data_IF_161317787551
#
_entry.id   IF_161317787551
#
_cell.length_a   1.000
_cell.length_b   1.000
_cell.length_c   1.000
_cell.angle_alpha   90.00
_cell.angle_beta   90.00
_cell.angle_gamma   90.00
#
_symmetry.space_group_name_H-M   'P 1'
#
loop_
_entity.id
_entity.type
_entity.pdbx_description
1 polymer ?
#
# COMPACT_ATOMS: atom_id res chain seq x y z
N UNK A 1 -37.61 31.20 24.19
CA UNK A 1 -37.09 31.48 23.21
C UNK A 1 -35.29 30.76 22.92
N UNK A 2 -34.91 29.78 22.24
CA UNK A 2 -33.84 29.49 22.13
C UNK A 2 -32.85 30.15 21.37
N UNK A 3 -31.61 30.85 21.96
CA UNK A 3 -31.13 31.91 21.04
C UNK A 3 -30.44 31.09 20.04
N UNK A 4 -29.98 32.30 18.77
CA UNK A 4 -29.36 31.61 18.21
C UNK A 4 -27.80 30.79 18.05
N UNK A 5 -27.44 31.50 19.44
CA UNK A 5 -25.77 30.75 19.63
C UNK A 5 -26.31 28.98 20.37
N UNK A 6 -27.34 28.98 20.98
CA UNK A 6 -27.92 27.54 20.96
C UNK A 6 -28.35 26.84 20.24
N UNK A 7 -29.16 27.55 19.03
CA UNK A 7 -29.27 26.73 18.14
C UNK A 7 -27.92 25.67 17.15
N UNK A 8 -26.86 26.54 16.90
CA UNK A 8 -26.05 26.62 16.39
C UNK A 8 -25.00 25.39 17.23
N UNK A 9 -25.06 25.81 18.79
CA UNK A 9 -24.38 24.39 19.39
C UNK A 9 -24.69 23.23 18.92
N UNK A 10 -26.07 22.94 19.36
CA UNK A 10 -27.28 21.56 18.78
C UNK A 10 -27.08 20.92 17.32
N UNK A 11 -26.78 22.27 16.22
CA UNK A 11 -26.72 21.65 14.92
C UNK A 11 -25.32 21.13 14.79
N UNK A 12 -24.26 21.44 15.82
CA UNK A 12 -23.33 21.04 15.57
C UNK A 12 -22.76 19.56 16.07
N UNK A 13 -24.14 18.55 16.80
CA UNK A 13 -23.91 17.45 17.04
C UNK A 13 -24.52 16.19 16.04
N UNK A 14 -24.79 16.68 15.08
CA UNK A 14 -26.12 16.18 13.55
C UNK A 14 -25.65 16.60 12.84
N UNK A 15 -24.79 17.44 12.49
CA UNK A 15 -23.88 17.51 11.03
C UNK A 15 -23.34 16.11 10.36
N UNK A 16 -23.73 15.40 9.43
CA UNK A 16 -23.29 14.41 8.54
C UNK A 16 -22.24 14.61 7.89
N UNK A 17 -21.41 14.87 8.89
CA UNK A 17 -19.61 14.63 8.62
C UNK A 17 -19.50 13.57 7.79
N UNK A 18 -19.00 12.75 6.74
CA UNK A 18 -18.17 12.04 6.30
C UNK A 18 -16.87 12.64 6.40
N UNK A 19 -16.69 13.05 7.60
CA UNK A 19 -15.02 13.27 7.72
C UNK A 19 -14.31 11.94 8.78
N UNK A 20 -13.08 11.80 8.14
CA UNK A 20 -12.17 10.76 9.03
C UNK A 20 -12.76 11.16 10.12
N UNK A 21 -12.54 10.06 10.93
CA UNK A 21 -11.99 9.79 12.54
C UNK A 21 -10.52 9.73 12.06
N UNK A 22 -9.99 10.89 12.10
CA UNK A 22 -8.68 11.29 12.86
C UNK A 22 -8.94 10.17 14.21
N UNK A 23 -8.25 9.32 14.06
CA UNK A 23 -7.64 8.48 15.44
C UNK A 23 -7.35 9.27 16.87
N UNK A 24 -8.14 10.04 17.12
CA UNK A 24 -8.05 10.44 18.52
C UNK A 24 -7.17 9.52 19.50
N UNK A 25 -6.13 9.93 19.88
CA UNK A 25 -5.71 8.96 20.70
C UNK A 25 -6.27 9.01 22.19
N UNK A 26 -7.51 8.34 22.10
CA UNK A 26 -8.19 7.83 23.23
C UNK A 26 -7.47 6.90 24.20
N UNK A 27 -6.47 6.72 24.75
CA UNK A 27 -6.07 6.08 25.85
C UNK A 27 -6.92 5.46 26.53
N UNK A 28 -8.07 4.64 26.20
CA UNK A 28 -9.09 3.77 26.48
C UNK A 28 -8.83 2.57 25.60
N UNK A 29 -8.42 1.47 26.62
CA UNK A 29 -8.21 -0.03 26.42
C UNK A 29 -7.98 -0.28 24.66
N UNK A 30 -6.38 -0.45 24.68
CA UNK A 30 -6.00 -1.44 23.88
C UNK A 30 -6.18 -2.94 24.19
N UNK A 31 -7.31 -2.70 22.67
CA UNK A 31 -7.59 -4.27 23.04
C UNK A 31 -6.21 -5.38 22.77
N UNK A 32 -6.76 -6.42 23.79
CA UNK A 32 -5.65 -7.33 23.35
C UNK A 32 -4.91 -7.48 22.23
N UNK A 33 -3.99 -7.75 22.03
CA UNK A 33 -2.56 -8.01 20.96
C UNK A 33 -2.42 -9.86 21.17
N UNK A 34 -3.21 -10.70 20.84
CA UNK A 34 -2.37 -12.13 21.52
C UNK A 34 -1.36 -12.41 20.19
N UNK A 35 -1.03 -11.83 19.42
CA UNK A 35 0.00 -11.66 18.71
C UNK A 35 0.60 -10.62 17.65
N UNK A 36 1.05 -10.14 16.71
CA UNK A 36 1.52 -9.34 16.10
C UNK A 36 0.35 -9.10 14.74
N UNK A 37 -0.43 -10.59 14.45
CA UNK A 37 -1.54 -10.16 13.32
C UNK A 37 -2.78 -10.58 13.85
N UNK A 38 -2.87 -11.20 15.28
CA UNK A 38 -4.24 -11.58 15.37
C UNK A 38 -4.63 -10.56 17.32
N UNK A 39 -5.59 -9.47 17.06
CA UNK A 39 -6.20 -8.67 18.06
C UNK A 39 -7.34 -9.40 18.45
N UNK A 40 -7.61 -9.98 19.70
CA UNK A 40 -9.13 -10.48 20.20
C UNK A 40 -9.81 -8.91 21.28
N UNK A 41 -10.60 -8.85 20.92
CA UNK A 41 -11.69 -7.74 21.46
C UNK A 41 -12.84 -8.35 22.61
N UNK A 42 -12.72 -8.32 23.43
CA UNK A 42 -13.68 -8.63 24.72
C UNK A 42 -14.90 -8.82 24.74
N UNK A 43 -15.49 -8.50 22.92
CA UNK A 43 -16.54 -8.28 22.60
C UNK A 43 -16.63 -10.09 21.06
N UNK A 44 -15.56 -10.80 21.22
CA UNK A 44 -15.13 -11.84 20.06
C UNK A 44 -14.73 -11.31 18.94
N UNK A 45 -14.73 -9.62 18.86
CA UNK A 45 -14.43 -9.30 17.34
C UNK A 45 -12.59 -9.90 17.20
N UNK A 46 -12.55 -10.26 16.26
CA UNK A 46 -11.33 -11.28 15.65
C UNK A 46 -10.93 -9.46 14.90
N UNK A 47 -9.82 -9.21 15.06
CA UNK A 47 -9.02 -8.43 14.49
C UNK A 47 -7.82 -9.00 13.38
N UNK A 48 -7.55 -9.12 12.37
CA UNK A 48 -6.40 -9.77 11.63
C UNK A 48 -5.63 -8.64 11.11
N UNK A 49 -4.57 -8.61 11.49
CA UNK A 49 -3.55 -7.61 10.61
C UNK A 49 -3.25 -7.80 9.41
N UNK A 50 -3.20 -6.89 8.28
CA UNK A 50 -2.61 -7.25 6.99
C UNK A 50 -1.58 -6.40 6.25
N UNK A 51 -0.66 -7.24 5.84
CA UNK A 51 0.48 -6.52 5.81
C UNK A 51 0.95 -6.21 4.26
N UNK A 52 0.59 -6.18 3.15
CA UNK A 52 0.25 -6.17 2.13
C UNK A 52 -0.40 -4.88 1.85
N UNK A 53 -0.62 -4.92 0.72
CA UNK A 53 -1.78 -4.07 -0.20
C UNK A 53 -2.79 -4.40 -1.05
N UNK A 54 -4.49 -4.20 -0.38
CA UNK A 54 -5.19 -4.35 -1.55
C UNK A 54 -5.88 -3.34 -2.70
N UNK A 55 -5.75 -3.76 -3.75
CA UNK A 55 -5.94 -3.27 -4.77
C UNK A 55 -7.39 -3.96 -6.38
N UNK A 56 -8.04 -5.01 -5.04
CA UNK A 56 -9.19 -5.30 -6.24
C UNK A 56 -8.95 -6.79 -6.43
N UNK A 57 -7.77 -7.61 -5.92
CA UNK A 57 -7.28 -8.90 -5.95
C UNK A 57 -8.06 -9.89 -4.89
N UNK A 58 -8.93 -9.00 -3.85
CA UNK A 58 -9.03 -9.90 -2.60
C UNK A 58 -8.45 -10.52 -1.66
N UNK A 59 -7.11 -10.25 -1.94
CA UNK A 59 -5.64 -11.04 -1.29
C UNK A 59 -5.97 -10.28 0.29
N UNK A 60 -6.74 -9.38 0.72
CA UNK A 60 -6.96 -9.04 1.90
C UNK A 60 -7.88 -9.83 2.59
N UNK A 61 -8.98 -10.90 1.95
CA UNK A 61 -9.60 -11.54 2.23
C UNK A 61 -9.18 -13.19 2.55
N UNK A 62 -8.59 -13.28 1.34
CA UNK A 62 -7.73 -14.82 1.53
C UNK A 62 -6.54 -14.88 2.62
N UNK A 63 -6.01 -13.50 2.93
CA UNK A 63 -4.69 -14.06 3.91
C UNK A 63 -5.29 -13.52 5.09
N UNK A 64 -6.90 -12.94 5.27
CA UNK A 64 -7.52 -13.37 6.48
C UNK A 64 -8.41 -14.74 6.67
N UNK A 65 -8.52 -15.18 5.39
CA UNK A 65 -8.85 -16.79 5.55
C UNK A 65 -8.28 -17.73 6.25
N UNK A 66 -6.56 -17.80 5.60
CA UNK A 66 -5.76 -18.49 6.06
C UNK A 66 -5.42 -18.69 7.72
N UNK A 67 -5.48 -16.86 8.34
CA UNK A 67 -5.21 -16.88 10.14
C UNK A 67 -6.35 -17.59 10.68
N UNK A 68 -7.62 -16.81 10.06
CA UNK A 68 -9.15 -17.26 10.50
C UNK A 68 -9.33 -19.03 10.92
N UNK A 69 -8.80 -19.66 9.63
CA UNK A 69 -8.93 -21.19 9.40
C UNK A 69 -8.45 -21.87 10.70
N UNK A 70 -6.63 -21.35 10.43
CA UNK A 70 -6.02 -21.87 11.74
C UNK A 70 -6.30 -21.39 13.35
N UNK A 71 -6.62 -20.29 13.64
CA UNK A 71 -7.11 -19.37 14.19
C UNK A 71 -8.68 -20.08 15.14
N UNK A 72 -9.55 -21.25 14.32
CA UNK A 72 -10.45 -21.79 15.10
C UNK A 72 -11.89 -20.52 15.38
N UNK A 73 -11.68 -19.22 14.85
CA UNK A 73 -12.74 -18.22 15.13
C UNK A 73 -13.60 -18.74 14.28
N UNK A 74 -14.93 -17.95 14.50
CA UNK A 74 -16.20 -17.78 13.47
C UNK A 74 -15.92 -16.40 12.64
N UNK A 75 -15.59 -16.66 11.22
CA UNK A 75 -15.79 -15.87 10.29
C UNK A 75 -16.19 -14.07 10.63
N UNK A 76 -17.91 -14.74 10.91
CA UNK A 76 -18.70 -13.36 10.85
C UNK A 76 -17.82 -12.61 11.74
N UNK A 77 -17.32 -12.91 12.88
CA UNK A 77 -16.38 -12.38 13.91
C UNK A 77 -14.99 -11.56 13.12
N UNK A 78 -14.99 -11.59 12.33
CA UNK A 78 -13.33 -11.23 11.09
C UNK A 78 -13.33 -10.06 10.83
N UNK A 79 -12.91 -8.83 11.30
CA UNK A 79 -12.65 -7.94 10.54
C UNK A 79 -11.04 -7.70 10.21
N UNK A 80 -10.88 -6.87 9.19
CA UNK A 80 -9.14 -6.86 8.58
C UNK A 80 -8.92 -5.59 8.60
N UNK A 81 -7.78 -5.41 9.49
CA UNK A 81 -6.91 -3.60 9.61
C UNK A 81 -5.70 -3.76 8.89
N UNK A 82 -5.32 -3.05 8.36
CA UNK A 82 -4.12 -2.71 7.81
C UNK A 82 -2.63 -3.15 9.25
N UNK A 83 -2.16 -3.68 9.00
CA UNK A 83 -0.54 -3.65 10.07
C UNK A 83 -0.46 -2.13 10.15
N UNK A 84 0.11 -1.54 11.11
CA UNK A 84 0.90 -0.11 10.82
C UNK A 84 2.40 0.16 10.68
N UNK A 85 2.20 0.73 9.65
CA UNK A 85 3.80 0.92 9.00
C UNK A 85 4.75 1.79 9.66
N UNK A 86 4.34 2.40 10.70
CA UNK A 86 5.63 2.79 12.30
C UNK A 86 5.75 2.03 12.93
N UNK A 87 5.13 1.50 13.31
CA UNK A 87 4.73 0.20 14.48
C UNK A 87 5.56 -0.91 13.80
N UNK A 88 5.47 -1.27 12.35
CA UNK A 88 6.73 -2.48 11.68
C UNK A 88 7.90 -1.97 11.99
N UNK A 89 8.18 -0.87 11.55
CA UNK A 89 9.31 -0.24 11.76
C UNK A 89 10.24 -0.35 13.25
N UNK A 90 9.22 0.20 13.83
CA UNK A 90 10.06 0.48 15.63
C UNK A 90 10.06 -1.47 16.39
N UNK A 91 8.97 -1.91 15.58
CA UNK A 91 8.67 -3.85 15.87
C UNK A 91 9.81 -4.49 14.87
N UNK A 92 10.74 -3.80 14.69
CA UNK A 92 11.61 -4.49 13.48
C UNK A 92 11.26 -5.48 12.51
N UNK A 93 10.37 -4.69 12.22
CA UNK A 93 9.21 -5.03 10.76
C UNK A 93 8.66 -6.81 10.57
N UNK A 94 8.12 -6.81 12.02
CA UNK A 94 7.25 -7.59 13.08
C UNK A 94 6.34 -8.25 11.83
N UNK A 95 5.77 -7.48 10.96
CA UNK A 95 4.43 -8.18 9.42
C UNK A 95 5.68 -8.31 8.17
N UNK A 96 7.04 -8.78 8.44
CA UNK A 96 7.88 -8.80 7.02
C UNK A 96 7.60 -8.14 6.05
N UNK A 97 7.51 -8.20 4.71
CA UNK A 97 7.33 -7.76 3.25
C UNK A 97 6.52 -6.92 3.44
N UNK A 98 6.00 -6.04 2.93
CA UNK A 98 4.67 -5.17 2.96
C UNK A 98 4.54 -5.09 1.20
N UNK A 99 5.20 -5.16 0.54
CA UNK A 99 5.02 -5.20 -1.33
C UNK A 99 3.88 -5.99 -1.36
N UNK A 100 3.02 -5.59 -2.55
CA UNK A 100 2.27 -6.25 -3.08
C UNK A 100 2.54 -6.02 -4.72
N UNK A 101 3.67 -7.11 -4.99
CA UNK A 101 4.52 -7.60 -6.45
C UNK A 101 4.13 -8.82 -6.61
N UNK A 102 4.34 -9.06 -8.10
CA UNK A 102 4.25 -10.20 -8.73
C UNK A 102 3.96 -11.61 -8.53
N UNK A 103 2.24 -11.72 -7.87
CA UNK A 103 1.39 -12.32 -7.51
C UNK A 103 2.10 -12.99 -6.63
N UNK A 104 3.11 -12.65 -5.65
CA UNK A 104 3.88 -13.20 -4.18
C UNK A 104 3.02 -13.07 -3.36
N UNK A 105 2.05 -12.08 -2.88
CA UNK A 105 0.90 -11.45 -1.45
C UNK A 105 1.03 -12.96 -0.83
N UNK A 106 0.27 -14.08 -1.25
CA UNK A 106 -0.68 -15.22 -0.66
C UNK A 106 0.55 -16.49 -1.09
N UNK A 107 0.97 -16.49 -2.22
CA UNK A 107 2.09 -17.97 -2.13
C UNK A 107 3.44 -17.64 -1.11
N UNK A 108 3.71 -16.28 -1.19
CA UNK A 108 5.12 -16.12 -0.03
C UNK A 108 4.41 -15.94 1.47
N UNK A 109 3.21 -15.64 1.54
CA UNK A 109 2.80 -15.23 3.40
C UNK A 109 1.59 -16.71 3.66
N UNK A 110 1.20 -17.48 2.84
CA UNK A 110 0.58 -18.32 3.65
C UNK A 110 0.97 -19.54 4.84
N UNK A 111 2.18 -19.63 4.89
CA UNK A 111 3.03 -20.41 6.00
C UNK A 111 2.83 -19.40 7.32
N UNK A 112 3.35 -18.34 7.04
CA UNK A 112 3.77 -16.95 8.69
C UNK A 112 2.16 -17.39 9.14
N UNK A 113 1.40 -16.68 7.74
CA UNK A 113 0.03 -16.25 8.35
C UNK A 113 -0.88 -17.72 8.89
N UNK A 114 -0.57 -18.73 8.75
CA UNK A 114 -0.99 -19.75 8.91
C UNK A 114 -0.70 -20.07 10.49
N UNK A 115 0.90 -20.54 10.75
CA UNK A 115 1.43 -20.10 11.77
C UNK A 115 0.80 -19.53 12.85
N UNK A 116 0.44 -17.81 12.53
CA UNK A 116 -0.03 -16.63 13.32
C UNK A 116 -1.17 -17.20 14.00
N UNK A 117 -2.12 -17.32 13.48
CA UNK A 117 -3.59 -18.37 13.29
C UNK A 117 -3.41 -19.32 14.49
N UNK A 118 -2.71 -20.08 14.11
CA UNK A 118 -2.63 -21.24 14.79
C UNK A 118 -1.72 -21.15 16.27
N UNK A 119 -0.43 -20.02 16.66
CA UNK A 119 0.15 -19.79 17.54
C UNK A 119 -1.35 -18.70 18.66
N UNK A 120 -2.13 -17.96 17.80
CA UNK A 120 -3.33 -17.66 18.71
C UNK A 120 -4.31 -18.47 19.56
N UNK A 121 -4.08 -19.09 18.38
CA UNK A 121 -5.11 -20.44 18.96
C UNK A 121 -4.04 -21.18 20.31
N UNK A 122 -3.74 -21.60 19.81
CA UNK A 122 -2.52 -22.15 21.54
C UNK A 122 -2.83 -21.61 22.97
N UNK A 123 -2.32 -20.56 22.09
CA UNK A 123 -2.14 -19.29 23.68
C UNK A 123 -3.32 -18.94 24.02
N UNK A 124 -4.54 -18.94 23.18
CA UNK A 124 -6.11 -18.78 23.95
C UNK A 124 -6.14 -20.03 24.87
N UNK A 125 -5.87 -21.01 24.10
CA UNK A 125 -6.32 -22.54 24.80
C UNK A 125 -5.86 -22.79 25.80
N UNK A 126 -4.44 -22.10 26.27
CA UNK A 126 -3.70 -22.37 27.39
C UNK A 126 -4.28 -21.82 28.21
N UNK A 127 -4.60 -19.97 28.16
CA UNK A 127 -5.42 -18.89 28.60
C UNK A 127 -6.30 -19.31 29.27
N UNK A 128 -7.40 -20.33 28.45
CA UNK A 128 -8.51 -21.04 29.54
C UNK A 128 -8.46 -22.27 29.96
N UNK A 129 -6.98 -22.73 29.69
CA UNK A 129 -6.93 -24.14 30.29
C UNK A 129 -6.24 -23.59 31.85
N UNK A 130 -5.35 -22.57 31.90
CA UNK A 130 -4.72 -21.80 33.17
C UNK A 130 -6.12 -21.78 34.20
N UNK A 131 -6.85 -20.75 33.24
CA UNK A 131 -8.03 -20.20 34.63
C UNK A 131 -8.92 -21.28 34.82
N UNK A 132 -8.70 -22.74 34.04
CA UNK A 132 -9.41 -23.74 34.84
C UNK A 132 -8.96 -24.73 35.55
N UNK A 133 -7.52 -24.50 35.69
CA UNK A 133 -6.69 -25.33 36.33
C UNK A 133 -6.63 -27.07 35.86
N UNK A 134 -6.50 -26.81 34.32
CA UNK A 134 -7.45 -28.08 33.20
C UNK A 134 -5.99 -28.34 32.26
N UNK A 135 -5.83 -29.77 32.26
CA UNK A 135 -4.47 -29.66 31.19
C UNK A 135 -4.68 -29.20 30.11
N UNK A 136 -4.34 -28.62 29.11
CA UNK A 136 -3.99 -28.06 28.01
C UNK A 136 -4.46 -28.96 26.72
N UNK A 137 -4.52 -30.34 27.15
CA UNK A 137 -4.65 -31.50 25.89
C UNK A 137 -6.20 -31.53 26.41
N UNK A 138 -6.53 -31.34 27.08
CA UNK A 138 -8.11 -31.63 27.50
C UNK A 138 -9.06 -30.51 26.45
N UNK A 139 -8.39 -29.67 25.91
CA UNK A 139 -9.32 -28.42 25.80
C UNK A 139 -9.12 -28.12 24.08
N UNK A 140 -10.01 -27.81 23.53
CA UNK A 140 -10.48 -27.46 21.93
C UNK A 140 -10.86 -26.54 21.93
N UNK A 141 -10.55 -25.82 20.66
CA UNK A 141 -11.07 -24.57 20.11
C UNK A 141 -11.95 -24.70 18.62
N UNK A 142 -12.91 -24.26 18.79
CA UNK A 142 -14.05 -24.11 17.39
C UNK A 142 -14.84 -22.84 17.60
N UNK A 143 -14.98 -22.37 16.59
CA UNK A 143 -15.95 -20.96 16.08
C UNK A 143 -15.90 -20.12 17.62
N UNK A 144 -14.16 -19.53 17.79
CA UNK A 144 -14.22 -18.57 18.70
C UNK A 144 -14.58 -19.43 20.12
N UNK A 145 -15.07 -20.44 20.56
CA UNK A 145 -15.13 -21.03 21.80
C UNK A 145 -14.34 -22.25 21.87
N UNK A 146 -13.80 -22.00 23.12
CA UNK A 146 -13.00 -23.15 23.60
C UNK A 146 -14.00 -23.83 24.75
N UNK A 147 -13.68 -25.17 24.52
CA UNK A 147 -14.31 -25.79 25.50
C UNK A 147 -13.25 -26.62 26.16
N UNK A 148 -13.63 -27.61 27.17
CA UNK A 148 -12.70 -28.01 28.27
C UNK A 148 -13.19 -29.52 28.30
N UNK A 149 -12.92 -30.69 27.91
CA UNK A 149 -13.63 -31.33 27.27
C UNK A 149 -14.41 -32.43 28.34
N UNK A 150 -13.92 -33.03 29.30
CA UNK A 150 -13.66 -34.08 30.48
C UNK A 150 -15.15 -33.28 31.40
N UNK A 151 -15.25 -31.69 31.52
CA UNK A 151 -16.01 -30.93 31.99
C UNK A 151 -17.09 -30.36 31.77
N UNK A 152 -17.14 -30.05 30.43
CA UNK A 152 -17.78 -29.35 29.12
C UNK A 152 -18.06 -27.37 29.46
N UNK A 153 -17.52 -27.33 30.58
CA UNK A 153 -16.92 -25.60 30.67
C UNK A 153 -16.31 -25.17 29.74
N UNK A 154 -16.73 -23.91 28.83
CA UNK A 154 -16.64 -23.76 27.65
C UNK A 154 -16.49 -21.90 28.00
N UNK A 155 -15.45 -21.21 27.65
CA UNK A 155 -15.04 -19.61 27.48
C UNK A 155 -15.14 -19.04 25.99
N UNK A 156 -15.57 -17.98 25.65
CA UNK A 156 -15.45 -17.68 24.35
C UNK A 156 -13.69 -16.97 24.21
N UNK A 157 -13.11 -16.86 23.28
CA UNK A 157 -12.14 -15.73 22.76
C UNK A 157 -11.87 -14.61 23.62
N UNK A 158 -12.45 -13.68 23.75
CA UNK A 158 -12.55 -12.70 24.07
C UNK A 158 -12.62 -12.42 25.94
N UNK A 159 -12.77 -13.40 26.28
CA UNK A 159 -13.23 -13.50 27.76
C UNK A 159 -11.89 -13.99 28.35
N UNK A 160 -10.94 -14.57 27.56
CA UNK A 160 -9.37 -14.85 28.35
C UNK A 160 -8.15 -14.06 27.29
N UNK A 161 -9.04 -13.30 26.11
CA UNK A 161 -7.68 -12.62 25.40
C UNK A 161 -7.11 -12.23 25.96
N UNK A 162 -7.01 -11.22 27.31
CA UNK A 162 -6.85 -10.49 27.97
C UNK A 162 -5.18 -11.59 28.85
N UNK A 163 -5.50 -12.54 29.08
CA UNK A 163 -4.91 -13.75 29.82
C UNK A 163 -3.77 -14.15 28.43
N UNK A 164 -4.25 -14.33 27.60
CA UNK A 164 -3.48 -14.77 26.27
C UNK A 164 -2.43 -13.99 25.83
N UNK A 165 -2.77 -12.87 25.72
CA UNK A 165 -1.95 -11.55 25.26
C UNK A 165 -0.92 -11.57 26.23
N UNK A 166 -0.83 -12.06 27.08
CA UNK A 166 0.07 -12.40 28.28
C UNK A 166 1.17 -13.16 28.01
N UNK A 167 1.12 -14.32 27.46
CA UNK A 167 1.76 -15.79 27.18
C UNK A 167 2.98 -15.27 26.19
N UNK A 168 3.78 -16.34 26.07
CA UNK A 168 4.84 -16.37 24.94
C UNK A 168 4.12 -16.99 23.95
N UNK A 169 4.10 -16.33 22.56
CA UNK A 169 4.05 -17.46 21.88
C UNK A 169 4.43 -18.58 21.59
N UNK A 170 3.82 -19.83 20.74
CA UNK A 170 4.58 -21.03 20.73
C UNK A 170 5.51 -20.57 20.14
N UNK A 171 6.73 -21.57 20.01
CA UNK A 171 7.91 -22.09 18.90
C UNK A 171 7.71 -22.77 17.72
N UNK A 172 6.56 -23.38 17.82
CA UNK A 172 6.38 -24.34 17.21
C UNK A 172 5.17 -24.58 17.33
N UNK A 173 4.51 -24.54 16.36
CA UNK A 173 3.17 -24.66 15.80
C UNK A 173 2.11 -25.90 14.68
N UNK A 174 1.14 -26.44 15.18
CA UNK A 174 0.77 -27.96 14.39
C UNK A 174 -0.43 -27.59 13.01
N UNK A 175 0.42 -27.04 12.08
CA UNK A 175 -0.76 -26.73 10.80
C UNK A 175 -1.28 -27.39 10.55
N UNK A 176 -3.11 -26.71 10.09
CA UNK A 176 -4.36 -27.83 9.23
C UNK A 176 -3.92 -28.17 8.32
N UNK A 177 -4.40 -29.62 7.96
CA UNK A 177 -4.43 -30.09 6.66
C UNK A 177 -4.99 -29.58 5.74
N UNK A 178 -4.91 -28.74 4.80
CA UNK A 178 -5.99 -28.52 3.67
C UNK A 178 -6.90 -28.93 2.68
N UNK A 179 -7.08 -29.94 3.50
CA UNK A 179 -8.58 -31.14 3.03
C UNK A 179 -9.33 -30.93 4.33
N UNK A 180 -8.83 -30.73 5.18
CA UNK A 180 -9.67 -29.88 6.58
C UNK A 180 -10.02 -28.66 6.79
N UNK A 181 -9.79 -27.77 5.76
CA UNK A 181 -9.98 -26.47 5.46
C UNK A 181 -11.51 -26.48 5.61
N UNK A 182 -11.96 -25.42 6.50
CA UNK A 182 -13.83 -24.98 6.32
C UNK A 182 -13.94 -23.53 6.07
N UNK A 183 -13.27 -22.63 6.18
CA UNK A 183 -12.56 -21.07 6.02
C UNK A 183 -11.41 -21.09 4.50
N UNK A 184 -10.67 -21.39 4.99
CA UNK A 184 -9.31 -21.26 3.72
C UNK A 184 -9.73 -21.92 2.51
N UNK A 185 -9.41 -21.28 1.11
CA UNK A 185 -9.74 -21.72 0.07
C UNK A 185 -11.13 -21.86 -0.59
N UNK A 186 -12.11 -21.57 0.78
CA UNK A 186 -13.44 -21.26 0.24
C UNK A 186 -14.07 -19.88 -0.32
N UNK A 187 -15.12 -20.03 -1.63
CA UNK A 187 -15.42 -18.89 -2.23
C UNK A 187 -16.41 -17.65 -1.40
N UNK A 188 -15.89 -17.58 -0.01
CA UNK A 188 -16.61 -16.77 0.77
C UNK A 188 -16.51 -14.84 0.29
N UNK A 189 -17.78 -14.34 0.16
CA UNK A 189 -18.28 -12.83 -0.07
C UNK A 189 -16.95 -12.20 0.71
N UNK A 190 -15.80 -11.37 -0.45
CA UNK A 190 -15.02 -10.27 0.18
C UNK A 190 -14.90 -9.46 1.51
N UNK A 191 -14.14 -8.99 2.43
CA UNK A 191 -14.50 -8.20 3.15
C UNK A 191 -14.39 -6.67 2.95
N UNK A 192 -14.09 -6.39 1.70
CA UNK A 192 -14.36 -5.35 1.27
C UNK A 192 -15.41 -4.90 0.71
N UNK A 193 -15.82 -5.98 -0.06
CA UNK A 193 -16.90 -5.81 -0.82
C UNK A 193 -18.39 -4.65 -0.72
N UNK A 194 -18.48 -4.87 0.90
CA UNK A 194 -20.23 -3.87 0.97
C UNK A 194 -18.90 -2.08 1.17
N UNK A 195 -18.19 -2.06 1.49
CA UNK A 195 -17.65 -0.67 1.51
C UNK A 195 -17.78 -0.43 0.16
N UNK A 196 -16.40 -0.88 -0.68
CA UNK A 196 -16.58 -0.14 -2.61
C UNK A 196 -18.31 -0.15 -2.96
N UNK A 197 -19.14 -1.27 -2.83
CA UNK A 197 -20.26 -1.17 -3.74
C UNK A 197 -21.20 0.10 -2.74
N UNK A 198 -21.10 0.64 -1.58
CA UNK A 198 -21.71 1.87 -1.01
C UNK A 198 -20.25 3.10 -0.95
N UNK A 199 -19.62 2.98 -1.56
CA UNK A 199 -18.69 4.12 -1.56
C UNK A 199 -17.85 4.63 -0.33
N UNK A 200 -17.61 3.95 0.69
CA UNK A 200 -17.15 3.95 2.17
C UNK A 200 -15.82 3.52 1.89
N UNK A 201 -15.39 2.78 1.21
CA UNK A 201 -13.90 2.76 0.93
C UNK A 201 -13.14 3.94 0.67
N UNK A 202 -12.07 4.44 1.53
CA UNK A 202 -11.12 5.40 1.12
C UNK A 202 -9.92 4.61 0.60
N UNK A 203 -9.21 5.98 -0.29
CA UNK A 203 -8.60 6.03 -1.41
C UNK A 203 -7.77 7.01 -1.12
N UNK A 204 -6.41 7.05 -1.83
CA UNK A 204 -5.23 8.30 -1.34
C UNK A 204 -5.69 9.47 -1.80
N UNK A 205 -5.92 9.21 -2.61
CA UNK A 205 -7.00 10.69 -2.90
C UNK A 205 -8.72 11.37 -2.37
N UNK A 206 -9.24 10.34 -1.23
CA UNK A 206 -10.13 10.72 -0.57
C UNK A 206 -9.23 11.51 0.34
N UNK A 207 -7.99 11.20 0.72
CA UNK A 207 -7.85 11.83 2.53
C UNK A 207 -7.88 14.12 2.44
N UNK A 208 -8.52 13.77 3.62
CA UNK A 208 -9.09 14.91 4.03
C UNK A 208 -8.33 15.52 5.53
N UNK A 209 -7.76 16.92 5.82
CA UNK A 209 -6.84 16.98 7.06
C UNK A 209 -7.82 18.58 6.83
N UNK A 210 -8.05 19.28 8.30
CA UNK A 210 -7.97 20.31 8.57
C UNK A 210 -6.95 21.26 8.10
N UNK A 211 -7.42 22.47 7.12
CA UNK A 211 -6.12 23.40 6.97
C UNK A 211 -5.44 23.26 5.77
N UNK A 212 -5.46 21.45 4.94
CA UNK A 212 -5.23 21.46 3.90
C UNK A 212 -5.38 22.13 2.73
N UNK A 213 -4.22 22.64 1.77
CA UNK A 213 -4.55 22.88 0.46
C UNK A 213 -3.47 21.95 -0.14
N UNK A 214 -3.96 22.54 -1.54
CA UNK A 214 -3.93 21.22 -2.89
C UNK A 214 -2.62 21.82 -3.83
N UNK A 215 -1.99 21.26 -4.46
CA UNK A 215 -0.73 20.99 -5.18
C UNK A 215 -0.72 20.32 -6.21
N UNK A 216 -1.28 21.17 -7.89
CA UNK A 216 -1.05 20.73 -9.12
C UNK A 216 0.32 21.08 -9.68
N UNK A 217 1.12 19.71 -10.68
CA UNK A 217 2.57 19.89 -11.26
C UNK A 217 2.55 19.83 -12.03
N UNK A 218 3.62 20.07 -12.97
CA UNK A 218 4.30 19.98 -14.08
C UNK A 218 5.35 19.35 -14.16
N UNK A 219 5.95 18.20 -14.40
CA UNK A 219 7.72 17.63 -14.23
C UNK A 219 8.35 18.06 -15.39
N UNK A 220 9.63 17.62 -15.50
CA UNK A 220 10.13 17.78 -17.25
C UNK A 220 9.57 16.73 -18.20
N UNK A 221 9.02 16.95 -19.23
CA UNK A 221 8.35 16.31 -20.23
C UNK A 221 9.94 15.45 -20.51
N UNK A 222 10.72 15.60 -20.47
CA UNK A 222 11.88 14.54 -20.70
C UNK A 222 12.76 14.27 -19.55
N UNK A 223 12.53 12.73 -19.20
CA UNK A 223 13.28 11.88 -18.01
C UNK A 223 14.53 12.13 -17.70
N UNK A 224 15.11 12.72 -16.69
CA UNK A 224 16.39 13.23 -16.28
C UNK A 224 16.58 14.78 -16.81
N UNK A 225 15.70 15.33 -17.13
CA UNK A 225 15.83 16.54 -17.59
C UNK A 225 15.53 17.75 -16.27
N UNK A 226 15.91 18.76 -15.61
CA UNK A 226 16.01 19.84 -14.79
C UNK A 226 14.87 20.77 -15.06
N UNK A 227 14.76 21.99 -14.22
CA UNK A 227 13.73 22.86 -14.67
C UNK A 227 15.19 24.03 -14.77
N UNK A 228 14.85 24.97 -15.97
CA UNK A 228 15.81 25.84 -16.36
C UNK A 228 15.18 27.17 -15.78
N UNK A 229 14.23 27.38 -15.65
CA UNK A 229 13.09 28.55 -15.50
C UNK A 229 11.80 28.62 -15.10
N UNK A 230 11.10 29.23 -14.77
CA UNK A 230 9.69 29.96 -14.43
C UNK A 230 9.66 30.76 -13.81
N UNK A 231 8.49 32.09 -14.86
CA UNK A 231 8.01 32.81 -14.53
C UNK A 231 6.60 32.97 -13.44
N UNK A 232 7.12 32.90 -12.15
CA UNK A 232 6.07 32.85 -10.88
C UNK A 232 5.26 34.49 -11.04
N UNK A 233 5.70 35.35 -11.82
CA UNK A 233 4.74 36.68 -11.90
C UNK A 233 4.02 36.33 -12.26
N UNK A 234 3.57 35.57 -13.46
CA UNK A 234 2.46 35.65 -14.25
C UNK A 234 1.07 35.33 -13.54
N UNK A 235 1.59 34.50 -12.36
CA UNK A 235 -0.02 34.09 -11.48
C UNK A 235 0.18 34.66 -10.54
N UNK A 236 0.78 35.37 -9.69
CA UNK A 236 1.09 36.47 -8.58
C UNK A 236 -0.16 37.28 -8.69
N UNK A 237 -1.27 37.00 -7.26
CA UNK A 237 -2.04 37.97 -6.83
C UNK A 237 -3.64 36.87 -8.03
N UNK A 238 -3.06 35.94 -8.25
CA UNK A 238 -4.59 35.21 -8.37
C UNK A 238 -5.16 34.52 -6.90
N UNK A 239 -6.46 34.41 -7.36
CA UNK A 239 -7.49 34.34 -6.39
C UNK A 239 -7.02 32.73 -5.93
N UNK A 240 -6.66 32.60 -4.92
CA UNK A 240 -6.54 31.21 -3.96
C UNK A 240 -5.18 30.75 -4.34
N UNK A 241 -4.63 31.12 -4.84
CA UNK A 241 -2.56 30.31 -5.36
C UNK A 241 -2.10 30.98 -4.20
N UNK A 242 -1.53 30.49 -3.72
CA UNK A 242 -0.35 30.59 -2.45
C UNK A 242 0.93 30.43 -2.71
N UNK A 243 1.77 29.31 -3.61
CA UNK A 243 3.07 29.44 -3.76
C UNK A 243 2.78 28.47 -5.30
N UNK A 244 3.75 29.28 -5.87
CA UNK A 244 4.55 28.61 -7.09
C UNK A 244 6.16 28.33 -6.13
N UNK A 245 6.44 26.56 -6.31
CA UNK A 245 7.68 25.90 -6.05
C UNK A 245 8.61 25.38 -7.08
N UNK A 246 9.32 26.29 -7.84
CA UNK A 246 10.54 25.76 -8.54
C UNK A 246 11.05 24.56 -8.12
N UNK A 247 11.04 23.13 -8.21
CA UNK A 247 11.85 22.03 -7.82
C UNK A 247 12.57 21.77 -8.86
N UNK A 248 13.24 20.59 -9.18
CA UNK A 248 14.46 20.40 -9.48
C UNK A 248 14.36 19.71 -10.93
N UNK A 249 13.64 19.13 -11.02
CA UNK A 249 12.75 18.31 -12.03
C UNK A 249 10.95 18.64 -12.18
N UNK A 250 10.57 19.80 -11.79
CA UNK A 250 8.83 19.89 -11.92
C UNK A 250 9.27 21.11 -11.01
N UNK A 251 7.75 21.77 -11.32
CA UNK A 251 7.20 22.74 -10.62
C UNK A 251 6.07 21.95 -10.23
N UNK A 252 5.67 22.99 -8.62
CA UNK A 252 4.29 23.09 -8.14
C UNK A 252 3.78 24.06 -7.97
N UNK A 253 2.98 24.50 -8.38
CA UNK A 253 1.36 25.68 -8.54
C UNK A 253 0.46 24.74 -7.04
N UNK A 254 0.84 25.70 -5.48
CA UNK A 254 -0.02 25.50 -4.64
C UNK A 254 -1.02 26.89 -4.16
N UNK A 255 -2.65 25.87 -4.45
CA UNK A 255 -3.89 26.56 -3.67
C UNK A 255 -4.88 26.25 -3.07
N UNK A 256 -5.63 27.04 -2.27
CA UNK A 256 -6.58 26.72 -1.48
C UNK A 256 -7.27 25.88 -1.92
N UNK A 257 -7.92 25.61 -3.60
CA UNK A 257 -8.30 24.56 -4.01
C UNK A 257 -7.47 23.69 -5.31
N UNK A 258 -7.63 22.28 -5.41
CA UNK A 258 -6.99 21.73 -6.75
C UNK A 258 -7.21 22.63 -8.43
N UNK A 259 -8.79 22.61 -8.06
CA UNK A 259 -8.59 23.49 -9.90
C UNK A 259 -7.67 24.68 -9.84
N UNK A 260 -8.16 25.77 -8.93
CA UNK A 260 -6.96 27.05 -8.97
C UNK A 260 -5.90 26.55 -9.25
N UNK A 261 -5.07 25.23 -8.41
CA UNK A 261 -4.23 25.35 -8.48
C UNK A 261 -3.10 25.05 -9.86
N UNK A 262 -4.45 24.21 -10.67
CA UNK A 262 -4.33 23.63 -12.25
C UNK A 262 -4.13 24.60 -12.93
N UNK A 263 -5.48 24.98 -12.89
CA UNK A 263 -5.25 26.27 -14.18
C UNK A 263 -4.24 27.38 -13.89
N UNK A 264 -4.16 27.41 -12.67
CA UNK A 264 -2.99 28.59 -12.48
C UNK A 264 -1.48 28.01 -12.95
N UNK A 265 -1.21 27.08 -12.70
CA UNK A 265 -0.07 25.67 -13.06
C UNK A 265 -0.07 25.77 -14.93
N UNK A 266 -1.23 25.74 -15.75
CA UNK A 266 -1.32 25.96 -17.12
C UNK A 266 -0.73 27.30 -17.65
N UNK A 267 -0.80 28.34 -17.10
CA UNK A 267 -0.65 29.70 -17.23
C UNK A 267 0.82 29.90 -17.23
N UNK A 268 1.23 29.35 -17.01
CA UNK A 268 3.55 29.46 -16.33
C UNK A 268 3.66 29.27 -17.49
N UNK A 269 4.73 30.04 -17.65
CA UNK A 269 5.99 30.15 -18.93
C UNK A 269 6.65 29.23 -17.66
N UNK A 270 7.21 28.01 -17.99
CA UNK A 270 8.47 26.88 -17.92
C UNK A 270 9.19 26.35 -18.62
N UNK A 271 10.34 26.62 -18.56
CA UNK A 271 11.56 26.29 -19.71
C UNK A 271 12.57 25.49 -18.70
N UNK A 272 12.39 24.03 -19.47
CA UNK A 272 13.02 22.99 -19.31
C UNK A 272 14.76 22.87 -19.39
N UNK A 273 15.85 22.20 -19.06
CA UNK A 273 16.64 21.72 -20.08
C UNK A 273 16.56 20.11 -19.56
N UNK A 274 16.40 19.76 -21.04
CA UNK A 274 16.06 18.71 -21.03
C UNK A 274 17.36 17.07 -21.15
N UNK A 275 18.73 18.05 -21.07
CA UNK A 275 19.75 16.99 -20.94
C UNK A 275 20.28 15.46 -21.66
N UNK A 276 20.67 14.58 -21.49
CA UNK A 276 20.82 13.72 -22.23
C UNK A 276 19.78 12.89 -23.20
N UNK A 277 18.70 13.07 -22.41
CA UNK A 277 17.46 12.65 -23.05
C UNK A 277 16.72 13.28 -24.01
N UNK A 278 16.94 14.59 -24.64
CA UNK A 278 16.55 15.56 -25.28
C UNK A 278 16.53 14.73 -26.70
N UNK A 279 17.41 14.52 -27.65
CA UNK A 279 17.42 13.56 -28.87
C UNK A 279 16.97 11.93 -28.36
N UNK A 280 16.53 11.92 -27.53
CA UNK A 280 15.68 10.59 -27.09
C UNK A 280 14.23 10.24 -28.21
N UNK A 281 14.89 9.28 -29.04
CA UNK A 281 12.91 8.64 -30.02
C UNK A 281 13.28 7.44 -30.08
N UNK A 282 11.72 7.38 -30.14
CA UNK A 282 11.24 5.57 -30.46
C UNK A 282 12.45 5.47 -31.44
N UNK A 283 13.02 5.84 -32.68
CA UNK A 283 13.59 5.37 -33.57
C UNK A 283 15.39 4.76 -32.71
N UNK A 284 15.64 5.97 -32.18
CA UNK A 284 16.97 5.68 -31.60
C UNK A 284 16.63 4.53 -30.79
N UNK A 285 15.92 4.72 -29.53
CA UNK A 285 15.50 3.41 -28.73
C UNK A 285 15.45 2.20 -29.34
N UNK A 286 15.20 1.74 -30.44
CA UNK A 286 15.02 0.65 -31.09
C UNK A 286 15.93 -0.14 -32.05
N UNK A 287 16.75 1.36 -32.75
CA UNK A 287 18.02 1.05 -32.92
C UNK A 287 19.29 0.27 -31.88
N UNK A 288 18.86 1.33 -31.02
CA UNK A 288 19.71 0.61 -29.51
C UNK A 288 19.25 -0.58 -29.23
N UNK A 289 18.11 -1.27 -29.11
CA UNK A 289 17.89 -2.47 -28.98
C UNK A 289 18.36 -3.65 -29.93
N UNK A 290 18.07 -3.47 -31.40
CA UNK A 290 18.34 -4.17 -32.68
C UNK A 290 20.29 -4.46 -32.23
N UNK A 291 21.00 -2.78 -32.14
CA UNK A 291 22.31 -3.22 -32.27
C UNK A 291 22.71 -4.15 -30.86
N UNK A 292 21.71 -4.40 -29.95
CA UNK A 292 22.01 -5.05 -28.92
C UNK A 292 21.84 -6.13 -28.97
N UNK A 293 21.11 -6.58 -29.78
CA UNK A 293 20.71 -8.57 -30.56
C UNK A 293 21.25 -8.86 -31.67
N UNK A 294 22.64 -7.62 -32.03
CA UNK A 294 23.34 -7.97 -32.97
C UNK A 294 24.81 -8.26 -32.58
N UNK A 295 24.35 -7.96 -31.03
CA UNK A 295 26.47 -7.81 -30.52
C UNK A 295 26.17 -9.36 -29.98
N UNK A 296 27.18 -10.44 -30.44
CA UNK A 296 27.27 -11.70 -29.68
C UNK A 296 28.60 -11.80 -28.59
N UNK A 297 28.79 -10.70 -28.25
CA UNK A 297 30.21 -10.33 -27.80
C UNK A 297 29.26 -10.06 -25.73
N UNK A 298 28.07 -9.01 -25.95
CA UNK A 298 27.04 -8.93 -25.13
C UNK A 298 25.99 -9.89 -24.82
N UNK A 299 26.26 -11.06 -24.82
CA UNK A 299 24.82 -11.91 -24.15
C UNK A 299 25.00 -12.41 -22.71
N UNK A 300 23.97 -12.04 -22.03
CA UNK A 300 23.76 -12.43 -20.77
C UNK A 300 23.13 -14.22 -20.68
N UNK A 301 23.61 -15.15 -20.48
CA UNK A 301 22.44 -16.03 -20.77
C UNK A 301 22.29 -16.52 -19.49
N UNK A 302 20.66 -16.48 -19.57
CA UNK A 302 20.03 -16.31 -18.44
C UNK A 302 19.83 -18.27 -17.87
N UNK A 303 19.54 -18.76 -19.13
CA UNK A 303 19.47 -20.32 -18.88
C UNK A 303 20.18 -21.08 -20.35
N UNK A 304 20.65 -22.36 -20.40
CA UNK A 304 21.59 -23.23 -20.93
C UNK A 304 20.78 -24.58 -20.96
N UNK A 305 20.23 -25.17 -21.70
CA UNK A 305 20.10 -26.66 -21.71
C UNK A 305 20.49 -27.12 -22.73
N UNK A 306 21.33 -28.13 -23.10
CA UNK A 306 22.16 -28.28 -24.54
C UNK A 306 22.74 -27.59 -25.02
N UNK A 307 23.11 -27.78 -26.19
CA UNK A 307 23.90 -27.17 -27.05
C UNK A 307 23.40 -26.62 -28.51
N UNK A 308 23.01 -25.20 -28.52
CA UNK A 308 21.72 -24.90 -28.99
C UNK A 308 22.86 -24.96 -30.58
N UNK A 309 23.93 -24.39 -30.59
CA UNK A 309 24.42 -24.50 -32.08
C UNK A 309 24.97 -25.41 -33.04
N UNK A 310 24.82 -26.94 -32.07
CA UNK A 310 24.46 -27.95 -32.95
C UNK A 310 23.28 -28.19 -33.09
N UNK A 311 22.34 -28.41 -32.47
CA UNK A 311 21.11 -28.44 -32.61
C UNK A 311 20.71 -27.62 -33.72
N UNK A 312 20.93 -26.34 -33.94
CA UNK A 312 21.00 -25.31 -35.10
C UNK A 312 21.58 -25.99 -36.67
N UNK A 313 22.53 -26.06 -36.37
CA UNK A 313 23.56 -27.08 -37.74
C UNK A 313 22.11 -28.45 -38.10
N UNK A 314 22.19 -28.79 -37.37
CA UNK A 314 21.38 -30.04 -37.65
C UNK A 314 20.33 -30.02 -37.69
N UNK A 315 19.29 -29.18 -38.34
CA UNK A 315 18.16 -28.50 -38.03
C UNK A 315 17.65 -28.88 -39.77
N UNK A 316 16.23 -29.14 -39.93
CA UNK A 316 15.59 -29.24 -41.01
C UNK A 316 15.41 -28.14 -41.66
N UNK A 317 15.04 -27.40 -41.01
CA UNK A 317 14.47 -26.26 -41.05
C UNK A 317 14.75 -25.17 -39.88
N UNK A 318 15.56 -24.31 -40.08
CA UNK A 318 15.37 -22.69 -38.80
C UNK A 318 14.75 -21.96 -39.01
N UNK A 319 13.90 -21.83 -38.56
CA UNK A 319 13.04 -20.49 -38.24
C UNK A 319 13.70 -19.53 -37.39
N UNK A 320 13.49 -17.42 -37.66
CA UNK A 320 14.41 -16.79 -37.56
C UNK A 320 12.84 -15.79 -37.15
N UNK A 321 12.33 -15.21 -35.78
CA UNK A 321 11.44 -13.88 -35.70
C UNK A 321 11.95 -13.03 -34.67
N UNK A 322 11.67 -11.92 -34.89
CA UNK A 322 11.74 -10.41 -33.90
C UNK A 322 10.39 -10.27 -33.40
N UNK A 323 9.88 -10.12 -32.39
CA UNK A 323 8.79 -9.80 -31.64
C UNK A 323 9.04 -8.22 -30.94
N UNK A 324 8.40 -7.52 -31.58
CA UNK A 324 8.33 -6.20 -30.35
C UNK A 324 6.98 -5.71 -30.10
N UNK A 325 7.19 -5.44 -28.38
CA UNK A 325 6.02 -4.89 -28.05
C UNK A 325 6.74 -3.43 -26.95
N UNK A 326 5.64 -2.07 -27.37
CA UNK A 326 5.80 -1.03 -26.93
C UNK A 326 5.88 -0.52 -25.43
N UNK A 327 6.37 0.38 -25.26
CA UNK A 327 6.16 0.94 -24.17
C UNK A 327 4.54 1.07 -23.58
N UNK A 328 4.16 1.01 -22.12
CA UNK A 328 2.77 0.71 -22.03
C UNK A 328 2.62 1.34 -20.51
N UNK A 329 1.72 2.45 -20.36
CA UNK A 329 1.46 2.80 -18.85
C UNK A 329 0.28 2.14 -18.76
N UNK A 330 0.29 2.20 -17.35
CA UNK A 330 -0.60 1.58 -16.28
C UNK A 330 -1.74 2.25 -16.58
N UNK A 331 -2.18 3.27 -16.56
CA UNK A 331 -3.20 4.17 -16.77
C UNK A 331 -4.22 3.80 -15.91
N UNK A 332 -3.79 3.61 -14.28
CA UNK A 332 -4.87 3.14 -13.33
C UNK A 332 -6.04 4.69 -13.20
N UNK A 333 -7.16 3.81 -12.48
CA UNK A 333 -8.27 4.54 -12.55
C UNK A 333 -8.27 5.52 -11.75
N UNK A 334 -7.47 5.67 -10.77
CA UNK A 334 -7.19 6.61 -9.46
C UNK A 334 -5.21 7.26 -10.09
N UNK A 335 -5.38 8.36 -10.55
CA UNK A 335 -4.03 8.96 -10.78
C UNK A 335 -2.89 9.22 -9.36
N UNK A 336 -1.85 8.94 -9.95
CA UNK A 336 -0.81 9.36 -8.55
C UNK A 336 -0.84 10.71 -7.60
N UNK A 337 -0.97 10.63 -6.70
CA UNK A 337 -1.00 11.51 -5.53
C UNK A 337 -0.47 11.47 -4.02
N UNK A 338 -0.27 12.44 -3.66
CA UNK A 338 0.26 12.24 -2.20
C UNK A 338 -0.36 13.25 -1.03
N UNK A 339 -1.04 13.10 0.18
CA UNK A 339 -1.22 13.99 0.72
C UNK A 339 -0.10 13.86 2.11
N UNK A 340 0.77 14.79 2.29
CA UNK A 340 1.64 15.23 3.56
C UNK A 340 1.34 16.25 3.95
N UNK A 341 2.17 15.95 5.82
CA UNK A 341 2.23 16.75 6.79
C UNK A 341 3.84 17.03 7.17
N UNK A 342 4.50 17.52 7.30
CA UNK A 342 5.86 17.64 7.65
C UNK A 342 5.75 18.90 8.64
N UNK A 343 5.48 17.79 10.28
CA UNK A 343 5.65 18.85 11.17
C UNK A 343 6.59 18.63 12.54
N UNK A 344 7.79 19.39 13.17
CA UNK A 344 8.04 19.08 14.67
C UNK A 344 8.46 17.61 14.55
N UNK A 345 9.24 17.55 12.98
CA UNK A 345 10.39 16.49 13.03
C UNK A 345 9.22 15.13 12.68
N UNK A 346 7.93 14.78 12.61
CA UNK A 346 6.74 14.26 12.23
C UNK A 346 7.11 14.49 10.60
N UNK A 347 6.56 13.00 10.35
CA UNK A 347 5.79 13.33 8.75
C UNK A 347 5.13 12.25 8.91
N UNK A 348 3.74 12.38 8.12
CA UNK A 348 3.07 11.77 7.51
C UNK A 348 2.09 12.16 6.49
N UNK A 349 2.10 10.88 5.63
CA UNK A 349 1.62 10.85 4.45
C UNK A 349 0.32 9.72 4.08
N UNK A 350 -0.51 9.92 3.74
CA UNK A 350 -1.57 9.53 2.87
C UNK A 350 -1.60 9.18 1.54
N UNK A 351 -1.33 8.04 1.46
CA UNK A 351 -1.46 7.27 -0.45
C UNK A 351 -1.49 5.71 -0.45
N UNK A 352 -2.05 5.89 -1.63
CA UNK A 352 -2.32 4.68 -2.32
C UNK A 352 -1.33 3.97 -3.24
N UNK A 353 -0.28 3.34 -2.09
CA UNK A 353 0.77 2.47 -2.65
C UNK A 353 0.76 1.09 -2.44
N UNK A 354 1.44 0.23 -3.51
CA UNK A 354 1.56 -1.30 -3.50
C UNK A 354 2.73 -1.83 -2.29
N UNK A 355 3.67 -0.74 -2.03
CA UNK A 355 5.34 -0.78 -1.68
C UNK A 355 5.08 0.07 -0.45
N UNK A 356 4.38 -0.04 1.07
CA UNK A 356 4.22 0.53 2.54
C UNK A 356 5.84 1.21 2.63
N UNK A 357 6.76 -0.21 2.33
CA UNK A 357 7.93 0.17 3.25
C UNK A 357 8.87 1.27 2.33
N UNK A 358 8.47 0.91 0.98
CA UNK A 358 9.17 1.83 -0.08
C UNK A 358 8.45 3.75 0.19
N UNK A 359 7.57 3.51 0.22
CA UNK A 359 6.97 4.81 0.03
C UNK A 359 7.53 5.63 1.58
N UNK A 360 6.98 4.64 2.81
CA UNK A 360 8.39 4.97 4.36
C UNK A 360 9.54 5.54 4.25
N UNK A 361 9.82 4.76 3.37
CA UNK A 361 11.38 4.63 3.22
C UNK A 361 11.83 6.24 2.04
N UNK A 362 11.19 6.05 1.38
CA UNK A 362 11.10 7.53 0.69
C UNK A 362 10.37 8.67 1.23
N UNK A 363 9.41 8.98 2.29
CA UNK A 363 9.20 10.23 2.74
C UNK A 363 10.08 10.23 4.09
N UNK A 364 10.78 9.34 4.78
CA UNK A 364 11.94 9.65 5.63
C UNK A 364 12.92 10.01 4.81
N UNK A 365 13.66 10.03 3.92
CA UNK A 365 14.86 10.74 3.29
C UNK A 365 14.44 11.58 2.71
N UNK A 366 13.14 12.00 2.37
CA UNK A 366 12.85 13.17 1.29
C UNK A 366 12.74 14.20 2.54
N UNK A 367 12.21 14.12 3.87
CA UNK A 367 12.20 14.52 4.46
C UNK A 367 13.58 14.97 5.94
N UNK A 368 14.24 14.28 5.51
CA UNK A 368 15.64 14.06 6.45
C UNK A 368 14.99 13.68 7.49
N UNK A 369 14.89 12.79 8.18
CA UNK A 369 14.18 12.41 9.38
C UNK A 369 14.52 10.78 9.54
N UNK A 370 14.48 10.10 10.42
CA UNK A 370 14.64 8.90 10.95
C UNK A 370 13.38 7.70 10.39
N UNK A 371 13.30 6.62 10.90
CA UNK A 371 11.85 6.06 9.62
C UNK A 371 11.11 6.40 10.99
N UNK A 372 11.42 6.14 12.24
CA UNK A 372 10.16 5.77 13.37
C UNK A 372 9.50 6.95 13.50
N UNK A 373 9.73 8.38 12.80
CA UNK A 373 8.80 9.64 13.09
C UNK A 373 8.09 9.96 11.66
N UNK A 374 8.45 8.68 11.07
CA UNK A 374 7.45 8.50 9.76
C UNK A 374 6.31 7.68 9.64
N UNK A 375 4.68 8.10 9.24
CA UNK A 375 3.56 7.73 9.08
C UNK A 375 3.25 7.49 8.03
N UNK A 376 3.08 6.18 7.28
CA UNK A 376 2.51 6.63 6.03
C UNK A 376 1.13 5.32 6.33
N UNK A 377 0.06 6.17 6.06
CA UNK A 377 -1.57 5.59 6.19
C UNK A 377 -2.09 5.31 5.20
N UNK A 378 -1.83 3.62 5.11
CA UNK A 378 -1.86 3.13 4.14
C UNK A 378 -3.63 2.96 3.85
N UNK A 379 -4.00 3.00 2.70
CA UNK A 379 -5.47 2.76 2.00
C UNK A 379 -5.88 1.93 0.60
N UNK A 380 -6.87 1.78 0.65
CA UNK A 380 -6.80 1.28 -0.80
C UNK A 380 -6.64 2.13 -1.68
N UNK A 381 -6.53 1.17 -2.73
CA UNK A 381 -5.29 1.77 -4.12
C UNK A 381 -6.72 1.73 -5.53
N UNK A 382 -6.80 2.68 -6.40
CA UNK A 382 -7.68 2.57 -7.49
C UNK A 382 -7.02 2.21 -8.56
N UNK A 383 -6.49 0.85 -8.90
CA UNK A 383 -5.63 0.22 -9.24
C UNK A 383 -4.01 0.46 -9.27
N UNK A 384 -3.15 -0.57 -10.02
CA UNK A 384 -1.49 -0.50 -9.21
C UNK A 384 -1.24 -0.81 -10.37
N UNK A 385 -1.04 -2.47 -11.13
CA UNK A 385 -0.64 -2.55 -12.18
C UNK A 385 0.90 -2.70 -12.20
N UNK A 386 1.69 -2.39 -11.52
CA UNK A 386 3.31 -2.43 -11.32
C UNK A 386 3.22 -0.87 -10.85
N UNK A 387 2.37 0.12 -11.35
CA UNK A 387 2.97 1.93 -11.18
C UNK A 387 3.42 2.33 -9.54
N UNK A 388 2.50 1.77 -8.51
CA UNK A 388 2.81 2.14 -6.94
C UNK A 388 3.91 1.50 -6.55
N UNK A 389 4.27 0.59 -7.07
CA UNK A 389 5.78 -0.43 -6.25
C UNK A 389 6.78 0.05 -6.64
N UNK A 390 6.79 1.04 -8.00
CA UNK A 390 8.39 1.40 -8.33
C UNK A 390 8.48 2.55 -7.39
N UNK A 391 8.72 3.56 -7.91
CA UNK A 391 10.25 4.56 -7.67
C UNK A 391 9.59 5.83 -6.65
N UNK A 392 8.43 5.52 -6.11
CA UNK A 392 7.81 6.41 -5.01
C UNK A 392 7.65 7.63 -5.44
N UNK A 393 7.91 8.26 -6.42
CA UNK A 393 8.14 9.96 -7.09
C UNK A 393 6.89 10.90 -6.46
N UNK A 394 5.55 10.36 -6.95
CA UNK A 394 4.67 10.76 -6.05
C UNK A 394 4.37 11.12 -4.14
N UNK A 395 5.13 10.39 -3.97
CA UNK A 395 5.59 10.37 -2.03
C UNK A 395 7.14 11.41 -2.35
N UNK A 396 8.10 11.51 -2.86
CA UNK A 396 8.81 11.96 -2.63
C UNK A 396 8.35 13.41 -2.55
N UNK A 397 7.09 13.80 -4.16
CA UNK A 397 6.96 15.42 -4.45
C UNK A 397 6.23 15.85 -3.60
N UNK A 398 5.48 14.94 -2.58
CA UNK A 398 4.37 14.86 -1.96
C UNK A 398 5.13 15.96 -0.42
N UNK A 399 5.32 15.21 -0.17
CA UNK A 399 6.74 15.39 0.93
C UNK A 399 7.30 16.59 1.04
N UNK A 400 8.16 16.81 -0.58
CA UNK A 400 9.01 17.79 -0.72
C UNK A 400 8.23 19.46 -0.70
N UNK A 401 6.97 19.03 -1.42
CA UNK A 401 5.78 20.23 -1.40
C UNK A 401 5.56 20.65 0.31
N UNK A 402 4.98 19.40 0.83
CA UNK A 402 4.63 20.04 2.47
C UNK A 402 5.74 20.31 3.20
N UNK A 403 7.11 20.05 3.03
CA UNK A 403 8.28 20.50 3.68
C UNK A 403 8.40 21.82 3.28
N UNK A 404 8.40 22.33 1.78
CA UNK A 404 8.09 23.41 1.36
C UNK A 404 7.05 24.76 1.67
N UNK A 405 5.92 24.25 2.20
CA UNK A 405 5.54 24.68 2.63
C UNK A 405 4.48 24.48 4.56
N UNK A 406 5.97 24.26 5.03
CA UNK A 406 6.07 24.08 6.52
C UNK A 406 5.18 23.16 7.27
N UNK A 407 4.43 23.31 8.31
CA UNK A 407 2.77 22.85 8.88
C UNK A 407 2.02 22.36 8.02
N UNK A 408 1.72 23.14 6.82
CA UNK A 408 0.35 23.21 6.16
C UNK A 408 1.03 21.41 5.78
N UNK A 409 -0.80 20.89 5.88
CA UNK A 409 -1.04 19.76 5.09
C UNK A 409 -1.38 20.24 2.79
N UNK A 410 -0.82 19.87 2.64
CA UNK A 410 -0.92 19.23 1.05
C UNK A 410 -1.36 18.35 0.66
N UNK A 411 -2.35 18.19 0.18
CA UNK A 411 -2.26 17.52 -1.35
C UNK A 411 -2.25 17.50 -2.34
N UNK A 412 -0.95 16.71 -3.23
CA UNK A 412 -0.76 16.23 -4.48
C UNK A 412 -1.56 15.54 -4.92
N UNK A 413 -2.28 15.98 -6.23
CA UNK A 413 -2.75 15.27 -7.53
C UNK A 413 -2.16 15.66 -8.79
N UNK A 414 -1.82 14.61 -9.68
CA UNK A 414 -1.41 14.50 -10.91
C UNK A 414 -2.85 14.63 -11.48
N UNK A 415 -2.57 15.56 -12.99
CA UNK A 415 -3.66 14.96 -13.76
C UNK A 415 -3.54 13.60 -14.74
N UNK A 416 -4.22 13.27 -14.97
CA UNK A 416 -4.37 12.11 -16.48
C UNK A 416 -3.60 12.13 -17.57
N UNK A 417 -3.22 13.41 -17.93
CA UNK A 417 -1.99 13.79 -18.28
C UNK A 417 -0.43 13.72 -17.90
N UNK A 418 -0.49 13.95 -16.73
CA UNK A 418 0.68 13.86 -16.48
C UNK A 418 1.02 12.57 -15.95
N UNK A 419 -0.33 11.99 -15.04
CA UNK A 419 -0.01 10.82 -15.01
C UNK A 419 0.53 9.30 -16.00
N UNK A 420 -0.02 9.54 -16.82
CA UNK A 420 0.50 9.25 -18.47
C UNK A 420 1.76 9.27 -19.17
N UNK A 421 2.19 10.98 -19.05
CA UNK A 421 3.53 10.95 -19.59
C UNK A 421 4.72 10.91 -18.58
N UNK A 422 4.30 10.73 -17.12
CA UNK A 422 5.07 10.54 -16.16
C UNK A 422 5.18 8.94 -15.75
N UNK A 423 4.20 8.29 -16.97
CA UNK A 423 4.34 6.80 -16.59
C UNK A 423 5.55 6.07 -16.04
N UNK A 424 5.92 5.12 -14.77
CA UNK A 424 6.76 4.14 -14.84
C UNK A 424 6.09 2.92 -16.30
N UNK A 425 6.78 3.57 -17.52
CA UNK A 425 6.17 2.70 -18.14
C UNK A 425 6.24 0.80 -18.21
N UNK A 426 5.69 -0.10 -18.54
CA UNK A 426 6.72 -1.34 -19.01
C UNK A 426 7.39 -0.76 -20.07
N UNK A 427 8.59 -1.26 -19.40
CA UNK A 427 9.16 -1.28 -20.45
C UNK A 427 9.03 -2.05 -22.19
N UNK A 428 9.82 -1.00 -23.21
CA UNK A 428 9.50 -1.53 -24.63
C UNK A 428 10.28 -2.64 -24.72
N UNK A 429 10.11 -3.53 -25.18
CA UNK A 429 11.12 -4.74 -25.97
C UNK A 429 11.29 -5.52 -27.37
N UNK A 430 12.43 -5.93 -27.74
CA UNK A 430 12.77 -6.33 -29.01
C UNK A 430 13.34 -7.78 -28.74
N UNK A 431 12.62 -9.34 -29.10
CA UNK A 431 12.89 -10.57 -28.87
C UNK A 431 13.16 -11.13 -30.02
N UNK A 432 14.69 -11.48 -30.34
CA UNK A 432 14.77 -12.09 -31.23
C UNK A 432 14.73 -13.76 -30.93
N UNK A 433 13.74 -14.86 -31.34
CA UNK A 433 13.73 -16.14 -31.33
C UNK A 433 14.20 -17.03 -32.55
N UNK A 434 15.29 -17.99 -32.38
CA UNK A 434 15.73 -18.93 -33.28
C UNK A 434 15.33 -20.58 -32.65
N UNK A 435 14.67 -20.70 -33.83
CA UNK A 435 14.49 -22.47 -33.34
C UNK A 435 14.76 -23.26 -34.76
N UNK A 436 15.27 -23.99 -34.83
CA UNK A 436 15.29 -25.55 -35.29
C UNK A 436 15.50 -26.62 -35.18
#
# INVERSE_FOLDING_TARGET
MTTRREFLKVSAASGLAFGFHLPAANAQNVAPEINAWVVVRPDDTVIIRYARSEMGQGSMTSAAQLVAEELECDWSQVRVEYADTNAHVRRKRAWGDMAAVGSRTIRQSQDYLRKAGAGAREMLIAAAAQGWNAPVAECTASNGVITHGPSGRKTSFGKVAGEAAKLAPPKEVTLKDPKDWKIAGKPIKRVDIPDIVTGRIRYGIDAQLPGMVYAAIAQCPVFGGKLKSVDAAKIEGRRGVIKVLPMEDYVAVVADNWWRAKEALKELPIEWSFGAGESASSESILQFLRSGLDDPSNVVVARRNGELEQGLAGAAKVLEAEYFTPYLAHATLEPMGCTAVVKDGRVDVWTSTQNAEASHATAAATAGVPLENVYVHRVQLGGGFGRRGGSQDFVRQGVQIAKAMGSTPVKLLWTREEDTQHDFYRPLSLVRIKAG
#
